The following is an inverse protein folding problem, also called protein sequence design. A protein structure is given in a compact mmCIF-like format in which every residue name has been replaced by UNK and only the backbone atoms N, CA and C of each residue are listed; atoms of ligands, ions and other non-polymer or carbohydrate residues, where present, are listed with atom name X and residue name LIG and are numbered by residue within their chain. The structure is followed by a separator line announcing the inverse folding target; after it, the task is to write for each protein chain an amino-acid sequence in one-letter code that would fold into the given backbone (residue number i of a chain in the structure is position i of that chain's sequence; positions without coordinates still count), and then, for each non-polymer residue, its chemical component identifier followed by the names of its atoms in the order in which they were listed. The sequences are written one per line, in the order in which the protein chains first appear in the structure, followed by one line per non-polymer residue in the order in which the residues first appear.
data_IF_361575441570
#
_entry.id   IF_361575441570
#
_cell.length_a   1.000
_cell.length_b   1.000
_cell.length_c   1.000
_cell.angle_alpha   90.00
_cell.angle_beta   90.00
_cell.angle_gamma   90.00
#
_symmetry.space_group_name_H-M   'P 1'
#
loop_
_entity.id
_entity.type
_entity.pdbx_description
1 polymer ?
#
# COMPACT_ATOMS: atom_id res chain seq x y z
N UNK A 1 -34.69 -12.10 -27.11
CA UNK A 1 -33.53 -11.54 -26.51
C UNK A 1 -32.47 -12.33 -26.79
N UNK A 2 -31.15 -11.88 -27.10
CA UNK A 2 -29.53 -12.55 -26.62
C UNK A 2 -29.67 -13.30 -25.84
N UNK A 3 -29.52 -14.67 -25.22
CA UNK A 3 -28.80 -15.10 -24.10
C UNK A 3 -27.46 -14.78 -23.55
N UNK A 4 -27.39 -14.40 -22.27
CA UNK A 4 -25.93 -14.16 -21.25
C UNK A 4 -25.28 -15.35 -21.48
N UNK A 5 -23.86 -15.63 -22.28
CA UNK A 5 -23.34 -17.12 -22.08
C UNK A 5 -22.03 -16.93 -21.23
N UNK A 6 -21.56 -15.74 -20.56
CA UNK A 6 -20.91 -15.37 -19.63
C UNK A 6 -21.24 -13.88 -18.49
N UNK A 7 -20.76 -14.39 -17.56
CA UNK A 7 -20.73 -13.31 -16.36
C UNK A 7 -19.25 -13.40 -15.76
N UNK A 8 -18.60 -12.55 -15.37
CA UNK A 8 -17.04 -12.09 -15.07
C UNK A 8 -17.61 -11.82 -13.35
N UNK A 9 -16.89 -12.62 -12.56
CA UNK A 9 -16.84 -11.89 -11.00
C UNK A 9 -15.81 -11.17 -10.90
N UNK A 10 -15.60 -10.20 -10.08
CA UNK A 10 -14.15 -9.42 -9.67
C UNK A 10 -13.81 -10.64 -8.98
N UNK A 11 -12.91 -10.53 -7.96
CA UNK A 11 -12.37 -11.34 -6.68
C UNK A 11 -12.28 -11.16 -5.77
N UNK A 12 -11.00 -10.13 -5.33
CA UNK A 12 -11.11 -9.31 -4.31
C UNK A 12 -12.44 -8.49 -3.46
N UNK A 13 -12.92 -8.82 -2.52
CA UNK A 13 -13.78 -8.81 -1.68
C UNK A 13 -15.12 -8.65 -2.55
N UNK A 14 -15.04 -9.65 -3.85
CA UNK A 14 -16.17 -10.43 -4.06
C UNK A 14 -16.21 -11.58 -4.00
N UNK A 15 -15.55 -12.30 -4.23
CA UNK A 15 -15.44 -13.61 -3.74
C UNK A 15 -14.70 -14.30 -2.97
N UNK A 16 -13.43 -13.26 -1.98
CA UNK A 16 -13.16 -13.79 -0.71
C UNK A 16 -12.28 -12.17 -0.31
N UNK A 17 -12.19 -12.21 1.28
CA UNK A 17 -11.96 -11.04 1.82
C UNK A 17 -10.71 -10.70 1.56
N UNK A 18 -9.77 -9.21 0.83
CA UNK A 18 -8.94 -8.72 0.69
C UNK A 18 -8.61 -8.27 1.31
N UNK A 19 -8.89 -6.66 1.37
CA UNK A 19 -8.68 -5.48 2.08
C UNK A 19 -8.31 -5.48 3.95
N UNK A 20 -9.03 -6.34 4.45
CA UNK A 20 -8.87 -6.60 5.94
C UNK A 20 -7.60 -6.47 5.87
N UNK A 21 -7.18 -7.21 5.29
CA UNK A 21 -5.63 -7.69 4.96
C UNK A 21 -4.50 -6.21 4.60
N UNK A 22 -4.56 -5.12 3.90
CA UNK A 22 -4.45 -3.88 3.62
C UNK A 22 -4.59 -3.29 4.82
N UNK A 23 -5.21 -3.11 6.18
CA UNK A 23 -5.54 -2.48 7.06
C UNK A 23 -5.04 -2.75 7.92
N UNK A 24 -4.86 -4.48 8.07
CA UNK A 24 -4.09 -4.74 9.22
C UNK A 24 -2.76 -4.73 9.29
N UNK A 25 -1.92 -5.03 7.59
CA UNK A 25 -0.63 -4.16 7.16
C UNK A 25 -0.70 -2.75 7.28
N UNK A 26 -1.32 -2.03 7.16
CA UNK A 26 -1.21 -0.69 7.50
C UNK A 26 -0.99 -0.28 9.27
N UNK A 27 -1.59 -1.14 9.74
CA UNK A 27 -1.45 -0.65 11.06
C UNK A 27 -0.39 -1.14 11.40
N UNK A 28 0.28 -2.30 11.49
CA UNK A 28 1.40 -2.91 11.91
C UNK A 28 2.77 -1.94 11.23
N UNK A 29 2.60 -1.12 9.99
CA UNK A 29 3.53 -0.74 9.73
C UNK A 29 3.64 0.59 10.16
N UNK A 30 2.47 1.12 11.03
CA UNK A 30 2.43 2.39 11.89
C UNK A 30 2.83 1.78 13.11
N UNK A 31 2.71 1.18 13.58
CA UNK A 31 3.21 0.46 15.14
C UNK A 31 4.88 0.20 15.03
N UNK A 32 5.40 -0.56 13.69
CA UNK A 32 6.39 -0.78 13.50
C UNK A 32 7.37 0.67 13.45
N UNK A 33 7.04 2.08 12.89
CA UNK A 33 7.55 3.15 13.02
C UNK A 33 7.23 4.19 13.68
N UNK A 34 6.15 3.69 14.83
CA UNK A 34 5.62 4.61 15.51
C UNK A 34 6.83 5.51 16.50
N UNK A 35 7.94 4.92 16.60
CA UNK A 35 9.02 5.70 17.56
C UNK A 35 9.45 7.07 16.29
N UNK A 36 9.18 7.14 14.85
CA UNK A 36 9.68 7.91 13.85
C UNK A 36 8.93 8.73 12.84
N UNK A 37 7.64 8.08 13.31
CA UNK A 37 6.75 9.07 12.83
C UNK A 37 5.34 8.88 13.52
N UNK A 38 4.15 9.96 13.49
CA UNK A 38 2.91 9.67 14.16
C UNK A 38 2.05 8.83 12.77
N UNK A 39 1.55 8.51 13.11
CA UNK A 39 0.28 7.38 12.36
C UNK A 39 -0.23 7.69 11.23
N UNK A 40 -0.83 9.24 11.16
CA UNK A 40 -1.51 9.44 10.69
C UNK A 40 -0.66 10.32 9.31
N UNK A 41 1.06 10.85 9.72
CA UNK A 41 1.74 11.84 8.74
C UNK A 41 2.34 10.47 8.04
N UNK A 42 2.50 9.11 8.58
CA UNK A 42 2.94 7.76 7.78
C UNK A 42 1.90 7.40 7.05
N UNK A 43 0.48 7.33 6.99
CA UNK A 43 -0.36 6.92 6.15
C UNK A 43 -0.06 8.19 4.96
N UNK A 44 -0.55 9.38 5.22
CA UNK A 44 -0.48 10.38 4.63
C UNK A 44 0.86 10.30 3.18
N UNK A 45 2.16 10.01 3.94
CA UNK A 45 3.41 9.44 3.30
C UNK A 45 3.36 8.26 2.65
N UNK A 46 2.62 7.46 2.86
CA UNK A 46 2.44 5.98 2.03
C UNK A 46 1.74 6.05 1.20
N UNK A 47 0.57 7.05 1.38
CA UNK A 47 -0.70 7.18 0.10
C UNK A 47 0.47 7.78 -0.88
N UNK A 48 1.07 8.76 -0.71
CA UNK A 48 1.82 9.75 -1.51
C UNK A 48 2.62 8.62 -2.13
N UNK A 49 3.63 7.96 -1.36
CA UNK A 49 4.36 6.84 -2.62
C UNK A 49 3.28 5.80 -3.41
N UNK A 50 2.69 5.28 -2.84
CA UNK A 50 1.81 4.37 -3.80
C UNK A 50 1.02 5.10 -5.19
N UNK A 51 0.27 6.71 -4.96
CA UNK A 51 -0.35 7.34 -5.85
C UNK A 51 0.97 7.60 -6.90
N UNK A 52 1.96 8.09 -6.84
CA UNK A 52 3.35 8.42 -7.31
C UNK A 52 3.55 6.81 -8.17
N UNK A 53 3.39 6.14 -7.34
CA UNK A 53 4.05 4.14 -7.69
C UNK A 53 3.31 4.07 -8.46
N UNK A 54 1.98 4.10 -8.69
CA UNK A 54 1.11 3.21 -9.23
C UNK A 54 1.26 3.17 -11.24
N UNK A 55 1.78 3.97 -11.81
CA UNK A 55 2.09 4.78 -12.76
C UNK A 55 3.16 3.38 -13.05
N UNK A 56 4.05 3.26 -12.34
CA UNK A 56 5.36 2.30 -12.83
C UNK A 56 5.23 0.56 -12.11
N UNK A 57 4.59 0.44 -11.21
CA UNK A 57 4.58 -0.86 -10.39
C UNK A 57 3.17 -1.41 -10.80
N UNK A 58 1.87 -0.27 -11.07
CA UNK A 58 0.98 -1.18 -11.10
C UNK A 58 0.01 -1.12 -9.72
N UNK A 59 -1.01 -1.97 -9.74
CA UNK A 59 -1.82 -2.20 -8.75
C UNK A 59 -1.17 -3.48 -7.65
N UNK A 60 -1.49 -3.68 -6.33
CA UNK A 60 -1.87 -4.83 -5.67
C UNK A 60 -0.27 -4.98 -4.87
N UNK A 61 -0.33 -6.13 -4.44
CA UNK A 61 0.82 -6.26 -3.12
C UNK A 61 2.10 -6.02 -3.17
N UNK A 62 2.76 -6.30 -4.26
CA UNK A 62 4.33 -5.67 -4.42
C UNK A 62 4.47 -4.48 -4.95
N UNK A 63 3.52 -3.62 -5.39
CA UNK A 63 3.53 -2.28 -5.28
C UNK A 63 3.56 -1.41 -4.14
N UNK A 64 2.54 -2.15 -3.76
CA UNK A 64 1.83 -1.77 -2.10
C UNK A 64 3.67 -1.75 -0.93
N UNK A 65 4.16 -3.28 -0.84
CA UNK A 65 5.06 -3.24 -0.35
C UNK A 65 6.28 -2.50 -0.78
N UNK A 66 6.49 -2.24 -1.53
CA UNK A 66 7.69 -1.24 -2.24
C UNK A 66 7.33 0.16 -1.92
N UNK A 67 6.02 0.94 -2.19
CA UNK A 67 6.07 1.87 -1.41
C UNK A 67 6.20 2.13 -0.10
N UNK A 68 5.41 0.85 0.77
CA UNK A 68 6.07 0.86 2.31
C UNK A 68 7.75 1.05 2.40
N UNK A 69 8.23 0.13 2.13
CA UNK A 69 10.01 0.72 1.63
C UNK A 69 10.57 1.41 1.53
N UNK A 70 10.31 2.40 0.30
CA UNK A 70 10.41 3.83 0.07
C UNK A 70 9.87 4.48 1.44
N UNK A 71 8.60 4.63 1.63
CA UNK A 71 7.89 5.42 3.11
C UNK A 71 8.86 5.27 3.89
N UNK A 72 9.58 4.07 4.30
CA UNK A 72 10.19 3.66 5.84
C UNK A 72 11.76 4.29 5.46
N UNK A 73 12.03 4.55 4.57
CA UNK A 73 13.40 4.97 3.87
C UNK A 73 13.32 6.95 3.83
N UNK A 74 12.22 7.38 3.77
CA UNK A 74 12.31 8.79 3.76
C UNK A 74 12.07 8.90 5.23
N UNK A 75 11.11 8.44 6.06
CA UNK A 75 11.08 8.58 7.62
C UNK A 75 12.39 8.11 8.37
N UNK A 76 13.14 7.60 7.98
CA UNK A 76 14.07 6.45 8.84
C UNK A 76 15.40 7.56 8.96
N UNK A 77 15.76 8.13 10.04
CA UNK A 77 16.79 9.10 10.03
C UNK A 77 17.84 8.43 9.82
N UNK A 78 18.77 7.47 9.69
CA UNK A 78 20.00 7.13 9.01
C UNK A 78 20.15 6.39 7.78
N UNK A 79 18.90 6.94 7.06
CA UNK A 79 18.64 6.58 5.20
C UNK A 79 18.14 8.44 5.04
N UNK A 80 17.63 9.29 5.79
CA UNK A 80 17.43 10.87 5.45
C UNK A 80 18.69 11.58 4.84
N UNK A 81 19.97 11.29 5.17
CA UNK A 81 21.27 11.36 5.30
C UNK A 81 22.14 10.96 3.87
N UNK A 82 21.36 9.94 3.18
CA UNK A 82 21.31 9.53 2.07
C UNK A 82 21.31 9.95 0.92
N UNK A 83 21.23 10.96 0.26
CA UNK A 83 20.44 11.58 -1.05
C UNK A 83 20.69 10.49 -2.45
N UNK A 84 19.55 10.11 -2.50
CA UNK A 84 19.51 8.95 -3.84
C UNK A 84 18.43 10.44 -4.65
#
# INVERSE_FOLDING_TARGET
MASITTVGFDADDTLWQNEQFYHLTHRRFADLLGSYSDAEALDQRLLEAETRNVGLYGFGVKSFTLSMIETAIDVLPILSSVSV
#
